data_IF_241082251363
#
_entry.id   IF_241082251363
#
_cell.length_a   1.000
_cell.length_b   1.000
_cell.length_c   1.000
_cell.angle_alpha   90.00
_cell.angle_beta   90.00
_cell.angle_gamma   90.00
#
_symmetry.space_group_name_H-M   'P 1'
#
loop_
_entity.id
_entity.type
_entity.pdbx_description
1 polymer ?
#
# COMPACT_ATOMS: atom_id res chain seq x y z
N UNK A 1 1.20 14.97 -22.02
CA UNK A 1 0.35 15.17 -20.70
C UNK A 1 -0.90 14.06 -20.85
N UNK A 2 -1.22 13.30 -19.54
CA UNK A 2 -2.27 12.21 -19.26
C UNK A 2 -2.78 12.97 -18.37
N UNK A 3 -4.03 12.90 -18.70
CA UNK A 3 -5.08 13.30 -17.40
C UNK A 3 -6.48 12.31 -17.75
N UNK A 4 -7.38 12.03 -16.62
CA UNK A 4 -8.74 11.18 -16.70
C UNK A 4 -9.29 11.92 -15.94
N UNK A 5 -10.58 11.81 -15.61
CA UNK A 5 -11.84 12.15 -14.89
C UNK A 5 -11.98 11.56 -13.90
N UNK A 6 -10.93 10.13 -13.89
CA UNK A 6 -10.60 9.09 -12.59
C UNK A 6 -9.42 8.71 -12.75
N UNK A 7 -8.86 7.70 -11.06
CA UNK A 7 -7.79 7.47 -11.11
C UNK A 7 -7.61 6.26 -11.70
N UNK A 8 -8.87 5.30 -11.94
CA UNK A 8 -8.75 4.12 -12.24
C UNK A 8 -8.50 4.02 -13.80
N UNK A 9 -9.12 4.75 -14.67
CA UNK A 9 -8.97 4.91 -15.86
C UNK A 9 -7.60 5.24 -16.69
N UNK A 10 -7.18 5.89 -15.83
CA UNK A 10 -5.82 6.91 -15.70
C UNK A 10 -4.87 5.84 -15.65
N UNK A 11 -5.04 5.12 -14.61
CA UNK A 11 -3.64 3.95 -13.99
C UNK A 11 -3.54 2.60 -15.30
N UNK A 12 -4.91 2.74 -15.55
CA UNK A 12 -5.10 1.47 -17.08
C UNK A 12 -4.86 1.79 -18.16
N UNK A 13 -4.93 3.15 -18.46
CA UNK A 13 -4.15 3.46 -19.66
C UNK A 13 -2.74 3.79 -19.67
N UNK A 14 -2.02 4.04 -18.50
CA UNK A 14 -0.28 4.14 -18.30
C UNK A 14 0.01 2.24 -18.11
N UNK A 15 -0.64 1.78 -17.68
CA UNK A 15 -0.53 0.26 -17.19
C UNK A 15 -0.02 -0.10 -19.31
N UNK A 16 -1.32 -0.31 -20.17
CA UNK A 16 -1.24 0.01 -20.86
C UNK A 16 -0.22 -0.03 -22.11
N UNK A 17 0.24 1.49 -21.98
CA UNK A 17 1.28 2.26 -22.50
C UNK A 17 2.69 1.17 -21.77
N UNK A 18 2.72 0.95 -20.52
CA UNK A 18 3.90 -0.14 -20.45
C UNK A 18 4.01 -0.73 -20.49
N UNK A 19 3.44 -1.47 -22.16
CA UNK A 19 2.71 -2.98 -22.09
C UNK A 19 2.57 -4.33 -21.18
N UNK A 20 1.52 -3.64 -19.94
CA UNK A 20 0.78 -4.41 -19.22
C UNK A 20 -0.55 -4.68 -19.09
N UNK A 21 -0.95 -5.61 -19.16
CA UNK A 21 -2.14 -5.73 -18.77
C UNK A 21 -2.97 -5.29 -17.70
N UNK A 22 -4.08 -4.22 -17.49
CA UNK A 22 -4.72 -3.72 -16.34
C UNK A 22 -5.22 -4.61 -15.28
N UNK A 23 -5.74 -6.12 -15.79
CA UNK A 23 -6.13 -7.22 -15.00
C UNK A 23 -5.13 -7.68 -14.47
N UNK A 24 -3.89 -7.89 -14.75
CA UNK A 24 -2.71 -8.09 -13.66
C UNK A 24 -2.26 -7.45 -12.52
N UNK A 25 -3.06 -5.96 -12.43
CA UNK A 25 -2.43 -5.01 -11.41
C UNK A 25 -3.82 -5.21 -10.43
N UNK A 26 -3.82 -6.47 -8.77
CA UNK A 26 -4.43 -6.23 -7.84
C UNK A 26 -5.29 -4.91 -7.43
N UNK A 27 -4.50 -4.08 -7.29
CA UNK A 27 -4.97 -2.54 -7.05
C UNK A 27 -6.14 -2.03 -7.81
N UNK A 28 -5.97 -2.67 -9.11
CA UNK A 28 -7.46 -1.99 -9.98
C UNK A 28 -8.87 -2.59 -10.02
N UNK A 29 -8.10 -4.56 -9.28
CA UNK A 29 -9.40 -5.18 -9.22
C UNK A 29 -9.98 -4.53 -7.79
N UNK A 30 -9.24 -4.23 -6.91
CA UNK A 30 -9.84 -3.34 -5.65
C UNK A 30 -10.47 -2.34 -5.88
N UNK A 31 -9.92 -1.34 -6.43
CA UNK A 31 -10.74 -0.53 -7.08
C UNK A 31 -11.72 -0.43 -8.00
N UNK A 32 -11.82 -1.46 -8.62
CA UNK A 32 -13.06 -1.60 -9.10
C UNK A 32 -13.98 -2.22 -7.89
N UNK A 33 -13.76 -3.16 -7.37
CA UNK A 33 -14.75 -3.85 -6.35
C UNK A 33 -15.12 -2.93 -5.08
N UNK A 34 -14.82 -1.84 -5.29
CA UNK A 34 -15.14 -1.05 -3.77
C UNK A 34 -15.85 0.59 -5.09
N UNK A 35 -16.01 0.45 -6.56
CA UNK A 35 -17.17 1.40 -7.38
C UNK A 35 -16.20 2.15 -7.53
N UNK A 36 -14.54 2.08 -7.26
CA UNK A 36 -13.71 3.64 -7.56
C UNK A 36 -13.53 3.77 -8.99
N UNK A 37 -14.33 3.05 -10.19
CA UNK A 37 -14.13 2.79 -11.56
C UNK A 37 -13.97 1.75 -12.07
N UNK A 38 -13.40 1.83 -13.55
CA UNK A 38 -13.45 0.92 -14.23
C UNK A 38 -11.72 0.48 -15.11
N UNK A 39 -11.23 -0.43 -15.14
CA UNK A 39 -9.99 -0.94 -15.85
C UNK A 39 -10.45 -1.58 -17.82
N UNK A 40 -11.88 -2.15 -17.36
CA UNK A 40 -11.80 -2.50 -18.54
C UNK A 40 -11.97 -1.40 -19.88
N UNK A 41 -11.30 -2.22 -21.18
CA UNK A 41 -11.20 -1.63 -21.93
C UNK A 41 -12.55 -0.52 -22.52
N UNK A 42 -13.26 -1.53 -22.89
CA UNK A 42 -14.73 -0.69 -23.20
C UNK A 42 -15.01 0.49 -22.09
N UNK A 43 -15.42 0.84 -20.97
CA UNK A 43 -15.40 1.17 -20.21
C UNK A 43 -14.36 2.82 -20.29
N UNK A 44 -13.35 2.80 -20.85
CA UNK A 44 -12.16 3.75 -20.85
C UNK A 44 -12.41 4.37 -21.94
N UNK A 45 -12.74 6.06 -22.60
CA UNK A 45 -12.26 6.47 -23.44
C UNK A 45 -11.17 6.87 -23.49
N UNK A 46 -10.14 7.23 -24.55
CA UNK A 46 -8.76 7.18 -24.95
C UNK A 46 -9.14 8.44 -25.89
N UNK A 47 -9.33 9.82 -25.58
CA UNK A 47 -9.00 11.22 -26.38
C UNK A 47 -7.73 11.69 -26.56
N UNK A 48 -7.27 11.16 -28.22
CA UNK A 48 -6.03 11.48 -28.02
C UNK A 48 -5.07 10.16 -28.70
N UNK A 49 -3.91 10.08 -29.17
CA UNK A 49 -2.49 9.02 -29.65
C UNK A 49 -2.39 8.66 -28.39
N UNK A 50 -2.79 7.39 -28.26
CA UNK A 50 -1.92 6.33 -27.29
C UNK A 50 -0.73 5.56 -27.38
N UNK A 51 0.22 6.56 -27.22
CA UNK A 51 1.59 5.51 -27.38
C UNK A 51 1.92 4.63 -25.92
N UNK A 52 2.65 3.61 -26.77
CA UNK A 52 3.23 2.49 -25.84
C UNK A 52 4.53 3.16 -25.85
N UNK A 53 5.20 2.85 -24.76
CA UNK A 53 6.55 2.89 -23.79
C UNK A 53 7.25 2.18 -24.32
N UNK A 54 8.17 2.19 -25.91
CA UNK A 54 8.69 1.16 -25.90
C UNK A 54 9.97 1.20 -24.97
N UNK A 55 10.51 -0.47 -24.47
CA UNK A 55 11.66 -0.59 -23.70
C UNK A 55 11.36 -0.54 -22.45
N UNK A 56 10.39 -0.40 -21.63
CA UNK A 56 9.30 0.01 -20.48
C UNK A 56 10.11 -1.44 -19.79
N UNK A 57 11.13 -1.63 -18.77
CA UNK A 57 11.49 -3.17 -18.12
C UNK A 57 10.08 -2.85 -16.58
N UNK A 58 9.33 -3.72 -16.92
CA UNK A 58 8.48 -4.49 -15.74
C UNK A 58 9.40 -5.17 -15.09
N UNK A 59 9.41 -4.60 -13.60
CA UNK A 59 9.80 -5.93 -12.52
C UNK A 59 9.00 -7.32 -12.66
N UNK A 60 9.12 -8.20 -11.95
CA UNK A 60 8.50 -9.44 -11.57
C UNK A 60 7.59 -9.23 -10.98
N UNK A 61 6.28 -9.51 -11.46
CA UNK A 61 4.55 -9.27 -11.12
C UNK A 61 4.38 -10.47 -10.17
N UNK A 62 4.71 -11.29 -10.32
CA UNK A 62 5.14 -12.92 -10.32
C UNK A 62 4.99 -12.93 -8.48
N UNK A 63 4.70 -11.83 -7.04
CA UNK A 63 5.25 -12.25 -5.93
C UNK A 63 3.85 -14.12 -5.80
N UNK A 64 4.08 -14.72 -6.58
CA UNK A 64 3.34 -16.10 -6.82
C UNK A 64 4.18 -17.53 -6.35
N UNK A 65 5.41 -16.42 -5.80
CA UNK A 65 6.00 -18.61 -5.28
C UNK A 65 5.44 -19.02 -3.67
N UNK A 66 4.66 -17.67 -2.78
CA UNK A 66 4.47 -17.83 -1.84
C UNK A 66 2.66 -17.82 -2.04
N UNK A 67 1.98 -18.41 -3.08
CA UNK A 67 0.53 -18.35 -3.23
C UNK A 67 0.08 -19.22 -2.67
N UNK A 68 0.89 -20.38 -2.51
CA UNK A 68 -0.01 -21.84 -2.77
C UNK A 68 0.21 -22.54 -1.69
N UNK A 69 0.05 -21.69 -0.45
CA UNK A 69 0.11 -22.33 1.00
C UNK A 69 -0.18 -21.06 1.99
N UNK A 70 -1.12 -21.00 2.41
CA UNK A 70 -1.89 -20.13 3.52
C UNK A 70 -1.30 -20.52 4.70
N UNK A 71 -0.58 -21.58 5.13
CA UNK A 71 0.37 -21.88 6.42
C UNK A 71 1.46 -21.00 5.98
N UNK A 72 2.27 -21.33 4.82
CA UNK A 72 3.45 -20.40 4.74
C UNK A 72 3.05 -19.34 4.81
N UNK A 73 1.95 -18.38 4.48
CA UNK A 73 1.89 -17.13 4.21
C UNK A 73 2.16 -16.31 5.88
N UNK A 74 1.03 -17.06 6.14
CA UNK A 74 0.57 -16.65 7.58
C UNK A 74 2.29 -16.92 8.68
N UNK A 75 3.07 -17.55 8.52
CA UNK A 75 4.22 -18.06 8.88
C UNK A 75 5.30 -17.70 8.47
N UNK A 76 5.39 -16.87 7.48
CA UNK A 76 6.42 -15.48 6.33
C UNK A 76 5.84 -14.47 7.16
N UNK A 77 4.48 -13.62 7.46
CA UNK A 77 3.96 -12.85 7.38
C UNK A 77 3.92 -12.23 9.30
N UNK A 78 4.31 -13.30 9.84
CA UNK A 78 4.22 -13.11 11.91
C UNK A 78 6.17 -13.52 11.84
N UNK A 79 6.73 -13.67 10.76
CA UNK A 79 8.50 -13.44 11.08
C UNK A 79 9.21 -12.23 10.25
N UNK A 80 8.83 -11.96 8.99
CA UNK A 80 9.53 -11.00 8.21
C UNK A 80 8.45 -9.42 8.19
N UNK A 81 7.21 -9.18 9.02
CA UNK A 81 6.51 -7.95 8.45
C UNK A 81 7.36 -7.29 10.03
N UNK A 82 8.48 -6.31 9.43
CA UNK A 82 8.37 -5.71 10.59
C UNK A 82 7.33 -4.64 11.03
N UNK A 83 6.91 -4.23 12.47
CA UNK A 83 5.94 -3.88 12.93
C UNK A 83 6.19 -2.66 13.63
N UNK A 84 5.86 -1.38 13.50
CA UNK A 84 6.30 -0.06 14.37
C UNK A 84 6.15 -0.47 15.97
N UNK A 85 7.28 -0.14 16.76
CA UNK A 85 7.15 -0.09 17.85
C UNK A 85 7.68 0.97 19.09
N UNK A 86 6.85 2.01 19.67
CA UNK A 86 7.53 3.13 20.36
C UNK A 86 8.38 2.76 21.38
N UNK A 87 9.69 3.61 21.27
CA UNK A 87 10.74 3.61 22.34
C UNK A 87 9.96 4.76 23.48
N UNK A 88 9.83 4.03 24.52
CA UNK A 88 9.47 4.80 26.05
C UNK A 88 10.11 5.73 26.20
N UNK A 89 11.44 5.71 26.11
CA UNK A 89 12.70 6.54 26.54
C UNK A 89 12.57 8.09 25.62
N UNK A 90 12.06 7.95 24.54
CA UNK A 90 11.86 9.09 23.67
C UNK A 90 10.44 9.30 23.02
N UNK A 91 9.72 8.62 23.59
CA UNK A 91 7.77 8.91 23.09
C UNK A 91 7.01 10.04 24.22
N UNK A 92 7.27 10.99 23.50
CA UNK A 92 6.34 12.21 24.42
C UNK A 92 4.65 11.96 24.96
N UNK A 93 4.47 10.79 24.46
CA UNK A 93 2.43 10.84 23.74
C UNK A 93 1.98 12.10 23.21
N UNK A 94 2.94 12.50 22.12
CA UNK A 94 1.90 13.80 21.36
C UNK A 94 1.42 13.07 21.03
N UNK A 95 0.21 11.99 20.35
CA UNK A 95 -0.49 12.05 19.32
C UNK A 95 -0.11 11.66 17.66
N UNK A 96 0.88 12.47 17.38
CA UNK A 96 1.03 12.76 15.83
C UNK A 96 0.80 11.18 15.11
N UNK A 97 1.54 10.30 15.52
CA UNK A 97 0.89 8.51 15.06
C UNK A 97 0.11 8.07 14.73
N UNK A 98 -0.57 8.48 15.89
CA UNK A 98 -2.47 8.15 15.99
C UNK A 98 -2.87 9.31 15.09
N UNK A 99 -3.16 9.77 15.32
CA UNK A 99 -3.48 10.33 14.11
C UNK A 99 -3.48 10.19 12.56
N UNK A 100 -2.67 10.40 12.36
CA UNK A 100 -1.73 9.93 10.70
C UNK A 100 -2.17 8.53 10.46
N UNK A 101 -2.64 7.95 11.44
CA UNK A 101 -2.62 6.40 11.17
C UNK A 101 -3.33 5.94 10.42
N UNK A 102 -3.63 5.59 8.85
CA UNK A 102 -4.79 4.99 7.65
C UNK A 102 -5.82 4.12 8.58
N UNK A 103 -4.85 3.45 9.03
CA UNK A 103 -5.77 1.94 9.49
C UNK A 103 -5.91 2.05 10.93
N UNK A 104 -6.38 3.43 11.86
CA UNK A 104 -6.46 3.69 13.11
C UNK A 104 -5.93 2.52 14.44
N UNK A 105 -4.80 1.79 13.81
CA UNK A 105 -3.82 0.72 14.42
C UNK A 105 -3.25 1.48 15.48
N UNK A 106 -3.49 2.71 15.67
CA UNK A 106 -2.38 3.26 16.96
C UNK A 106 -3.25 3.99 18.10
N UNK A 107 -3.20 3.84 19.66
CA UNK A 107 -3.70 4.30 20.73
C UNK A 107 -2.15 4.71 21.63
N UNK A 108 -2.17 5.88 22.61
CA UNK A 108 -1.75 5.99 23.50
C UNK A 108 -2.62 5.40 24.90
N UNK A 109 -1.33 4.78 25.52
CA UNK A 109 -1.06 4.02 26.75
C UNK A 109 -0.38 4.41 27.64
N UNK A 110 -0.16 4.37 29.00
CA UNK A 110 0.84 4.71 29.88
C UNK A 110 2.05 5.47 29.01
N UNK A 111 1.11 6.88 28.49
CA UNK A 111 2.45 7.98 27.75
C UNK A 111 3.53 7.52 27.04
N UNK A 112 2.58 6.11 26.12
CA UNK A 112 3.17 5.64 25.49
C UNK A 112 2.91 5.30 24.05
N UNK A 113 2.69 5.17 22.49
CA UNK A 113 2.10 5.01 21.50
C UNK A 113 2.15 3.25 21.57
N UNK A 114 0.88 3.00 21.55
CA UNK A 114 0.75 1.14 21.44
C UNK A 114 0.27 0.94 20.54
N UNK A 115 0.55 0.13 19.39
CA UNK A 115 -0.05 -0.25 18.05
C UNK A 115 -0.44 -1.57 18.15
N UNK A 116 -1.76 -1.97 17.56
CA UNK A 116 -2.64 -2.99 17.66
C UNK A 116 -2.25 -3.66 16.09
N UNK A 117 -1.64 -4.78 16.53
CA UNK A 117 -1.08 -5.71 15.59
C UNK A 117 -1.88 -6.07 14.69
N UNK A 118 -3.01 -6.67 15.00
CA UNK A 118 -4.19 -7.27 14.22
C UNK A 118 -4.46 -5.86 12.91
N UNK A 119 -4.79 -4.68 13.73
CA UNK A 119 -5.01 -3.76 12.59
C UNK A 119 -4.59 -3.14 11.86
N UNK A 120 -2.82 -3.29 12.20
CA UNK A 120 -1.81 -2.67 12.06
C UNK A 120 -1.44 -3.03 10.41
N UNK A 121 -1.50 -1.80 9.02
CA UNK A 121 -1.33 -2.59 7.61
C UNK A 121 -0.10 -2.65 7.32
N UNK A 122 1.29 -2.38 8.30
CA UNK A 122 2.71 -2.01 8.08
C UNK A 122 3.23 -0.68 7.24
N UNK A 123 2.14 0.18 6.77
CA UNK A 123 2.43 1.20 5.51
C UNK A 123 3.77 2.22 6.61
N UNK A 124 3.95 1.92 7.50
CA UNK A 124 5.04 3.03 8.21
C UNK A 124 4.96 4.45 8.32
N UNK A 125 3.41 5.09 7.60
CA UNK A 125 3.70 6.22 8.16
C UNK A 125 3.67 6.80 9.50
N UNK A 126 3.26 6.05 10.54
CA UNK A 126 3.64 6.68 12.22
C UNK A 126 4.87 6.80 11.99
N UNK A 127 6.42 5.87 11.90
CA UNK A 127 7.58 5.89 11.84
C UNK A 127 7.93 7.12 11.06
N UNK A 128 7.52 7.42 10.15
CA UNK A 128 7.63 8.79 9.53
C UNK A 128 7.50 9.98 9.76
N UNK A 129 6.47 10.14 10.43
CA UNK A 129 5.63 11.14 10.97
C UNK A 129 6.41 11.60 12.54
N UNK A 130 6.61 10.86 13.00
CA UNK A 130 6.93 10.69 14.62
C UNK A 130 7.91 11.86 14.41
N UNK A 131 7.62 13.16 15.22
CA UNK A 131 8.49 14.23 15.41
C UNK A 131 10.02 13.66 16.53
N UNK A 132 9.47 12.94 17.10
CA UNK A 132 10.86 12.80 18.38
C UNK A 132 11.33 11.62 17.55
N UNK A 133 11.28 10.88 15.88
CA UNK A 133 11.36 9.35 16.10
C UNK A 133 11.92 8.56 16.70
N UNK A 134 10.58 8.27 17.46
CA UNK A 134 10.62 7.38 18.84
C UNK A 134 9.69 6.03 17.95
N UNK A 135 9.35 6.08 16.99
CA UNK A 135 8.97 4.67 16.31
C UNK A 135 10.10 3.88 15.67
N UNK A 136 10.53 2.81 16.29
CA UNK A 136 11.46 1.93 15.64
C UNK A 136 10.74 0.82 15.14
N UNK A 137 11.20 -0.46 13.93
CA UNK A 137 10.62 -1.12 13.25
C UNK A 137 11.10 -2.43 14.22
N UNK A 138 10.30 -3.09 14.37
CA UNK A 138 10.51 -4.88 15.06
C UNK A 138 10.21 -5.68 14.39
N UNK A 139 10.66 -6.91 14.14
CA UNK A 139 10.70 -8.24 13.62
C UNK A 139 9.14 -8.55 14.78
N UNK A 140 8.64 -9.71 13.99
CA UNK A 140 7.74 -9.95 14.91
C UNK A 140 7.29 -10.76 15.80
#
# INVERSE_FOLDING_TARGET
MLAADNAVALDSVISRMMGLDPARLRLLHKARALGLGDFAPEAVEVLGELAVLEGFRLPALDGGAIQHSAQLQSLLESRIVMRPKAERARCTACGTCVDQCPAQALRIEDAVAVVDREACIACFCCQEMCPEKAIALVAG
#
